data_IF_177272172215
#
_entry.id   IF_177272172215
#
_cell.length_a   1.000
_cell.length_b   1.000
_cell.length_c   1.000
_cell.angle_alpha   90.00
_cell.angle_beta   90.00
_cell.angle_gamma   90.00
#
_symmetry.space_group_name_H-M   'P 1'
#
loop_
_entity.id
_entity.type
_entity.pdbx_description
1 polymer ?
#
# COMPACT_ATOMS: atom_id res chain seq x y z
N UNK A 1 6.40 -0.77 -50.52
CA UNK A 1 6.30 -2.28 -49.50
C UNK A 1 6.80 -1.86 -47.93
N UNK A 2 6.68 -0.92 -47.55
CA UNK A 2 7.57 -0.44 -45.96
C UNK A 2 6.61 -0.03 -45.17
N UNK A 3 4.70 0.33 -45.31
CA UNK A 3 4.26 0.66 -44.17
C UNK A 3 3.87 -0.23 -43.48
N UNK A 4 3.50 -1.58 -44.15
CA UNK A 4 2.78 -2.62 -43.25
C UNK A 4 3.91 -3.32 -41.73
N UNK A 5 4.87 -2.96 -42.02
CA UNK A 5 5.95 -3.58 -40.60
C UNK A 5 6.27 -2.73 -39.41
N UNK A 6 5.36 -1.03 -39.83
CA UNK A 6 5.42 -0.34 -38.41
C UNK A 6 4.18 -0.58 -37.37
N UNK A 7 3.03 -0.63 -37.78
CA UNK A 7 2.08 -1.25 -37.78
C UNK A 7 2.03 -2.63 -36.67
N UNK A 8 2.56 -3.48 -36.86
CA UNK A 8 3.07 -4.81 -36.23
C UNK A 8 3.51 -4.77 -35.24
N UNK A 9 4.83 -4.24 -35.31
CA UNK A 9 5.53 -3.73 -33.78
C UNK A 9 4.99 -2.71 -33.35
N UNK A 10 4.04 -1.50 -33.67
CA UNK A 10 3.51 -0.89 -32.79
C UNK A 10 2.25 -1.52 -31.45
N UNK A 11 1.35 -2.53 -32.16
CA UNK A 11 1.01 -3.24 -31.66
C UNK A 11 1.33 -4.36 -30.64
N UNK A 12 2.66 -5.16 -31.23
CA UNK A 12 2.77 -5.66 -30.01
C UNK A 12 3.61 -5.16 -29.09
N UNK A 13 4.10 -4.14 -29.01
CA UNK A 13 4.41 -3.19 -28.16
C UNK A 13 3.79 -2.43 -27.49
N UNK A 14 2.66 -2.45 -27.26
CA UNK A 14 1.36 -2.28 -26.61
C UNK A 14 0.91 -3.13 -25.98
N UNK A 15 0.68 -4.67 -26.77
CA UNK A 15 0.48 -5.68 -26.11
C UNK A 15 1.23 -5.55 -24.80
N UNK A 16 2.81 -5.47 -24.79
CA UNK A 16 3.68 -6.10 -23.99
C UNK A 16 3.82 -5.05 -23.10
N UNK A 17 3.30 -3.95 -23.26
CA UNK A 17 2.99 -3.23 -22.15
C UNK A 17 1.65 -3.29 -21.37
N UNK A 18 0.94 -3.60 -22.02
CA UNK A 18 -0.31 -3.92 -21.22
C UNK A 18 -0.12 -5.08 -20.49
N UNK A 19 0.53 -6.24 -20.94
CA UNK A 19 0.97 -7.28 -20.54
C UNK A 19 2.04 -7.43 -19.41
N UNK A 20 2.85 -6.37 -19.17
CA UNK A 20 3.56 -5.76 -18.32
C UNK A 20 3.30 -4.57 -17.10
N UNK A 21 2.09 -4.01 -17.52
CA UNK A 21 1.10 -3.62 -16.36
C UNK A 21 0.33 -4.05 -15.37
N UNK A 22 0.08 -5.51 -16.23
CA UNK A 22 -0.75 -6.72 -15.42
C UNK A 22 -0.33 -6.83 -14.07
N UNK A 23 0.78 -7.60 -14.08
CA UNK A 23 1.26 -8.34 -13.35
C UNK A 23 1.88 -7.22 -11.75
N UNK A 24 2.17 -5.92 -12.19
CA UNK A 24 2.37 -5.26 -11.04
C UNK A 24 0.95 -4.62 -10.52
N UNK A 25 0.13 -4.13 -11.12
CA UNK A 25 -1.19 -3.86 -10.93
C UNK A 25 -1.68 -4.16 -9.31
N UNK A 26 -1.10 -5.12 -8.98
CA UNK A 26 -1.52 -6.20 -7.29
C UNK A 26 -1.14 -5.69 -6.46
N UNK A 27 0.59 -5.28 -6.84
CA UNK A 27 1.40 -5.03 -6.01
C UNK A 27 1.54 -3.61 -5.35
N UNK A 28 1.10 -2.57 -6.64
CA UNK A 28 0.54 -1.23 -6.50
C UNK A 28 -0.52 -1.39 -5.53
N UNK A 29 -1.55 -1.99 -5.98
CA UNK A 29 -2.35 -1.63 -4.99
C UNK A 29 -2.43 -2.30 -3.07
N UNK A 30 -1.84 -2.97 -3.32
CA UNK A 30 -1.23 -3.97 -1.64
C UNK A 30 -0.41 -2.60 -1.39
N UNK A 31 0.21 -1.63 -2.06
CA UNK A 31 1.47 -0.62 -1.43
C UNK A 31 0.65 0.31 -1.12
N UNK A 32 -0.45 0.91 -1.71
CA UNK A 32 -1.36 2.37 -1.95
C UNK A 32 -2.21 1.73 -0.60
N UNK A 33 -2.63 0.56 -0.45
CA UNK A 33 -3.73 0.12 0.66
C UNK A 33 -3.02 0.20 2.09
N UNK A 34 -1.16 -0.87 2.17
CA UNK A 34 -0.72 -0.20 3.41
C UNK A 34 -0.76 0.88 3.78
N UNK A 35 -0.55 1.94 3.04
CA UNK A 35 0.18 3.35 3.63
C UNK A 35 -1.21 4.29 3.54
N UNK A 36 -2.19 3.55 3.10
CA UNK A 36 -3.74 4.71 3.45
C UNK A 36 -4.21 3.92 4.52
N UNK A 37 -4.25 2.45 4.96
CA UNK A 37 -4.23 2.20 6.56
C UNK A 37 -3.34 2.32 7.03
N UNK A 38 -2.14 2.33 7.10
CA UNK A 38 -1.05 3.42 7.82
C UNK A 38 -1.58 4.42 8.02
N UNK A 39 -1.61 5.75 7.33
CA UNK A 39 -1.73 7.15 7.87
C UNK A 39 -3.08 6.97 8.56
N UNK A 40 -4.38 6.37 8.02
CA UNK A 40 -5.95 6.52 8.81
C UNK A 40 -5.54 6.11 9.99
N UNK A 41 -4.80 4.73 10.74
CA UNK A 41 -4.33 4.22 12.10
C UNK A 41 -3.51 5.60 12.65
N UNK A 42 -2.94 6.13 12.21
CA UNK A 42 -1.93 7.18 12.72
C UNK A 42 -2.82 8.53 13.10
N UNK A 43 -3.78 8.70 12.23
CA UNK A 43 -4.55 9.86 12.45
C UNK A 43 -5.32 9.72 13.69
N UNK A 44 -5.77 8.53 13.44
CA UNK A 44 -7.61 8.32 14.47
C UNK A 44 -6.85 7.47 15.57
N UNK A 45 -5.13 7.30 15.70
CA UNK A 45 -4.99 6.68 16.90
C UNK A 45 -4.40 7.90 17.60
N UNK A 46 -3.96 9.10 17.43
CA UNK A 46 -3.60 10.22 17.74
C UNK A 46 -4.98 10.98 18.37
N UNK A 47 -6.28 10.48 17.89
CA UNK A 47 -7.22 11.26 19.11
C UNK A 47 -7.64 10.31 19.80
N UNK A 48 -7.93 10.27 21.12
CA UNK A 48 -8.61 10.31 22.37
C UNK A 48 -9.55 9.24 21.80
N UNK A 49 -10.79 9.90 21.18
CA UNK A 49 -11.88 9.42 21.22
C UNK A 49 -12.49 8.37 19.74
N UNK A 50 -11.04 8.30 18.92
CA UNK A 50 -11.08 7.40 17.93
C UNK A 50 -9.92 6.64 18.69
N UNK A 51 -9.26 6.35 19.22
CA UNK A 51 -8.59 5.24 19.73
C UNK A 51 -8.34 3.62 19.54
N UNK A 52 -9.94 3.29 19.30
CA UNK A 52 -10.45 2.18 18.67
C UNK A 52 -9.80 1.87 17.66
N UNK A 53 -10.78 3.16 16.57
CA UNK A 53 -10.40 2.16 14.82
C UNK A 53 -9.00 2.56 14.82
N UNK A 54 -8.47 3.16 15.40
CA UNK A 54 -6.86 3.46 15.23
C UNK A 54 -6.12 1.99 15.54
N UNK A 55 -6.22 1.83 16.98
CA UNK A 55 -5.47 0.63 17.60
C UNK A 55 -6.02 -0.91 16.26
N UNK A 56 -7.69 -0.69 15.48
CA UNK A 56 -7.57 -2.17 14.62
C UNK A 56 -6.80 -1.25 13.57
N UNK A 57 -6.75 -0.27 12.79
CA UNK A 57 -6.34 -0.20 11.53
C UNK A 57 -4.48 -0.12 11.78
N UNK A 58 -3.75 -0.30 13.24
CA UNK A 58 -2.84 -0.10 13.46
C UNK A 58 -2.28 -2.07 13.44
N UNK A 59 -3.29 -3.00 14.02
CA UNK A 59 -2.66 -4.13 13.67
C UNK A 59 -3.19 -4.68 12.60
N UNK A 60 -4.04 -4.68 12.00
CA UNK A 60 -4.23 -5.04 10.30
C UNK A 60 -3.02 -4.09 9.70
N UNK A 61 -2.43 -2.75 9.60
CA UNK A 61 -2.14 -2.19 8.69
C UNK A 61 -0.67 -2.40 8.68
N UNK A 62 -0.03 -3.05 10.08
CA UNK A 62 1.42 -3.04 10.33
C UNK A 62 1.42 -4.61 9.61
N UNK A 63 1.12 -5.45 9.59
CA UNK A 63 1.29 -6.87 8.86
C UNK A 63 0.72 -7.00 7.09
N UNK A 64 -0.07 -6.10 7.20
CA UNK A 64 -0.46 -5.70 5.70
C UNK A 64 0.80 -5.18 5.08
N UNK A 65 1.55 -3.89 5.44
CA UNK A 65 2.12 -3.04 4.93
C UNK A 65 4.07 -4.06 4.51
N UNK A 66 4.18 -5.22 6.26
CA UNK A 66 5.37 -5.99 5.95
C UNK A 66 5.11 -6.80 4.74
N UNK A 67 3.68 -7.67 4.82
CA UNK A 67 3.52 -8.47 3.70
C UNK A 67 3.64 -8.01 2.46
N UNK A 68 2.97 -6.60 1.95
CA UNK A 68 2.92 -5.84 0.79
C UNK A 68 4.59 -5.39 0.71
N UNK A 69 5.63 -5.35 1.46
CA UNK A 69 7.06 -5.07 1.34
C UNK A 69 7.76 -6.54 1.08
N UNK A 70 7.57 -7.63 1.13
CA UNK A 70 8.10 -8.91 0.95
C UNK A 70 7.88 -9.53 -0.55
N UNK A 71 6.70 -8.38 -0.85
CA UNK A 71 5.78 -9.10 -2.46
C UNK A 71 6.27 -8.23 -3.56
N UNK A 72 6.76 -7.03 -2.68
CA UNK A 72 6.98 -5.45 -4.00
C UNK A 72 8.49 -6.12 -4.79
N UNK A 73 7.67 -5.77 -6.53
CA UNK A 73 8.68 -5.59 -7.60
C UNK A 73 9.55 -4.57 -7.17
N UNK A 74 8.93 -3.12 -7.22
CA UNK A 74 9.62 -1.87 -7.89
C UNK A 74 10.24 -1.13 -6.11
N UNK A 75 11.31 -0.43 -6.50
CA UNK A 75 11.60 0.20 -5.25
C UNK A 75 10.36 1.74 -4.71
N UNK A 76 9.30 1.73 -5.39
CA UNK A 76 8.41 2.96 -5.49
C UNK A 76 7.44 2.35 -4.07
N UNK A 77 7.05 0.65 -4.38
CA UNK A 77 6.26 0.13 -3.64
C UNK A 77 6.90 0.23 -2.44
N UNK A 78 8.39 -0.16 -2.39
CA UNK A 78 8.90 -0.32 -0.97
C UNK A 78 8.96 1.02 0.01
N UNK A 79 8.79 1.81 -0.49
CA UNK A 79 9.02 3.19 -0.18
C UNK A 79 7.40 3.64 0.41
N UNK A 80 6.54 3.59 0.03
CA UNK A 80 5.05 3.49 -0.31
C UNK A 80 4.70 2.65 1.12
N UNK A 81 5.05 1.23 1.45
CA UNK A 81 4.94 0.46 2.21
C UNK A 81 5.54 0.56 3.46
N UNK A 82 6.94 1.25 3.71
CA UNK A 82 7.95 2.02 4.84
C UNK A 82 6.87 2.62 5.42
N UNK A 83 6.66 3.93 5.15
CA UNK A 83 5.71 4.85 5.35
C UNK A 83 4.03 4.34 6.17
N UNK A 84 3.47 3.47 5.24
CA UNK A 84 3.04 2.75 6.10
C UNK A 84 2.89 1.48 6.86
N UNK A 85 4.03 1.29 7.06
CA UNK A 85 4.61 0.21 8.11
C UNK A 85 5.07 1.24 9.60
N UNK A 86 5.43 2.24 9.31
CA UNK A 86 5.71 3.38 10.55
C UNK A 86 4.54 4.29 10.92
N UNK A 87 3.79 4.39 10.04
CA UNK A 87 2.54 4.83 10.16
C UNK A 87 1.44 4.09 11.04
N UNK A 88 1.15 3.07 10.49
CA UNK A 88 0.27 1.75 11.50
C UNK A 88 1.26 1.89 12.85
N UNK A 89 2.57 1.14 13.08
CA UNK A 89 2.88 0.88 14.07
C UNK A 89 3.14 2.48 14.97
N UNK A 90 3.76 3.43 14.65
CA UNK A 90 3.57 4.65 15.78
C UNK A 90 1.48 5.36 15.86
N UNK A 91 0.53 4.84 14.87
CA UNK A 91 -0.91 5.27 14.86
C UNK A 91 -1.01 4.26 16.40
N UNK A 92 -0.89 2.67 15.85
CA UNK A 92 -0.99 1.89 17.33
C UNK A 92 -0.17 2.23 18.61
N UNK A 93 1.19 2.98 18.85
CA UNK A 93 1.11 2.72 20.01
C UNK A 93 0.54 4.17 20.53
N UNK A 94 -0.39 5.70 19.72
CA UNK A 94 -1.29 6.39 19.98
C UNK A 94 -2.18 5.47 20.81
N UNK A 95 -2.35 4.47 20.01
CA UNK A 95 -4.35 4.23 20.25
C UNK A 95 -4.37 3.23 21.69
N UNK A 96 -2.89 2.67 21.82
CA UNK A 96 -2.53 1.63 22.85
C UNK A 96 -2.74 2.76 24.19
N UNK A 97 -2.06 4.31 23.93
CA UNK A 97 -1.96 5.10 24.93
C UNK A 97 -3.19 5.53 25.22
N UNK A 98 -4.33 5.21 24.66
CA UNK A 98 -5.47 6.54 24.44
C UNK A 98 -6.39 4.88 25.29
N UNK A 99 -6.42 4.16 25.68
CA UNK A 99 -6.79 2.88 26.15
C UNK A 99 -7.11 1.79 24.80
N UNK A 100 -6.39 1.41 23.76
CA UNK A 100 -6.18 0.48 22.72
C UNK A 100 -7.92 0.57 22.33
N UNK A 101 -8.51 -1.08 22.89
CA UNK A 101 -9.77 -1.93 22.29
C UNK A 101 -10.38 -1.76 23.69
N UNK A 102 -10.38 -0.56 24.53
CA UNK A 102 -11.48 -0.48 24.86
C UNK A 102 -12.51 0.18 23.87
N UNK A 103 -13.92 0.56 24.36
CA UNK A 103 -15.15 1.57 23.54
C UNK A 103 -15.45 2.22 24.70
#
# INVERSE_FOLDING_TARGET
MSQQATGAGARESAVRAQSEAEPHRRKDVLAVTAVTIGIAALILGWIPATHFPGALLGVIGLPVALYSQMVSATTNERWLNVVGMIASFVGAGFALSHGGFSI
#
